data_IF_790128728188
#
_entry.id   IF_790128728188
#
_cell.length_a   1.000
_cell.length_b   1.000
_cell.length_c   1.000
_cell.angle_alpha   90.00
_cell.angle_beta   90.00
_cell.angle_gamma   90.00
#
_symmetry.space_group_name_H-M   'P 1'
#
loop_
_entity.id
_entity.type
_entity.pdbx_description
1 polymer ?
#
# COMPACT_ATOMS: atom_id res chain seq x y z
N UNK A 1 -14.52 3.26 -19.53
CA UNK A 1 -13.65 1.50 -20.11
C UNK A 1 -13.45 1.31 -18.93
N UNK A 2 -13.62 -0.10 -18.25
CA UNK A 2 -13.07 -0.19 -16.88
C UNK A 2 -11.23 -0.52 -17.12
N UNK A 3 -11.51 0.44 -15.88
CA UNK A 3 -9.86 0.34 -15.82
C UNK A 3 -8.88 -0.39 -15.67
N UNK A 4 -8.40 -1.83 -16.59
CA UNK A 4 -7.90 -2.90 -16.76
C UNK A 4 -6.69 -2.42 -15.12
N UNK A 5 -6.96 -2.94 -13.81
CA UNK A 5 -6.12 -2.96 -12.89
C UNK A 5 -5.22 -4.26 -12.50
N UNK A 6 -4.91 -4.89 -13.67
CA UNK A 6 -3.80 -6.42 -13.96
C UNK A 6 -2.63 -5.67 -13.64
N UNK A 7 -2.38 -5.13 -14.21
CA UNK A 7 -0.76 -4.53 -14.03
C UNK A 7 -0.95 -3.83 -13.05
N UNK A 8 -1.55 -3.41 -12.08
CA UNK A 8 -1.43 -2.77 -10.47
C UNK A 8 -2.31 -3.25 -9.89
N UNK A 9 -2.82 -4.12 -9.53
CA UNK A 9 -3.74 -5.09 -8.27
C UNK A 9 -2.11 -5.92 -8.08
N UNK A 10 -2.50 -6.40 -6.78
CA UNK A 10 -1.66 -7.45 -6.04
C UNK A 10 -1.98 -7.83 -5.42
N UNK A 11 -2.47 -9.34 -5.09
CA UNK A 11 -2.21 -10.01 -3.99
C UNK A 11 -1.37 -10.87 -3.28
N UNK A 12 -1.55 -10.80 -1.78
CA UNK A 12 -0.56 -10.89 -1.02
C UNK A 12 -0.64 -12.16 -0.42
N UNK A 13 0.73 -12.39 -0.27
CA UNK A 13 0.75 -13.94 0.92
C UNK A 13 0.13 -13.79 2.03
N UNK A 14 0.97 -14.40 3.35
CA UNK A 14 0.49 -14.34 4.37
C UNK A 14 1.35 -12.96 5.15
N UNK A 15 0.68 -11.74 5.47
CA UNK A 15 0.88 -10.63 6.44
C UNK A 15 0.28 -10.84 7.58
N UNK A 16 0.83 -9.50 7.92
CA UNK A 16 -0.25 -9.04 9.39
C UNK A 16 -0.79 -7.56 9.19
N UNK A 17 -1.54 -7.80 10.02
CA UNK A 17 -2.67 -6.37 9.65
C UNK A 17 -2.48 -5.74 10.95
N UNK A 18 -2.41 -4.34 10.83
CA UNK A 18 -2.36 -3.00 11.74
C UNK A 18 -3.26 -1.90 11.88
N UNK A 19 -3.42 -1.64 12.60
CA UNK A 19 -4.49 -0.21 12.98
C UNK A 19 -5.63 -0.53 11.91
N UNK A 20 -6.79 -1.65 12.17
CA UNK A 20 -7.13 -2.94 10.94
C UNK A 20 -8.83 -1.87 11.35
N UNK A 21 -9.40 -1.29 10.10
CA UNK A 21 -10.56 -0.79 10.51
C UNK A 21 -11.31 -1.09 8.80
N UNK A 22 -11.33 -2.47 8.93
CA UNK A 22 -12.30 -3.16 7.72
C UNK A 22 -13.54 -3.34 8.40
N UNK A 23 -13.84 -3.98 9.67
CA UNK A 23 -15.45 -4.29 9.50
C UNK A 23 -16.38 -2.71 9.17
N UNK A 24 -15.76 -1.64 9.99
CA UNK A 24 -16.25 -0.34 10.26
C UNK A 24 -15.35 0.67 10.07
N UNK A 25 -15.74 1.84 8.67
CA UNK A 25 -14.82 2.94 8.67
C UNK A 25 -14.51 3.88 9.70
N UNK A 26 -13.20 4.43 9.51
CA UNK A 26 -12.52 5.25 10.84
C UNK A 26 -11.84 6.84 10.01
N UNK A 27 -12.34 7.67 10.85
CA UNK A 27 -12.03 9.25 10.47
C UNK A 27 -10.46 8.62 10.96
N UNK A 28 -9.53 9.16 10.12
CA UNK A 28 -8.20 9.26 10.53
C UNK A 28 -7.70 10.68 10.45
N UNK A 29 -7.17 11.40 11.20
CA UNK A 29 -6.70 12.61 11.21
C UNK A 29 -7.99 13.59 10.59
N UNK A 30 -8.65 13.17 11.28
CA UNK A 30 -10.03 14.49 10.69
C UNK A 30 -10.61 14.79 9.03
N UNK A 31 -9.71 13.24 8.63
CA UNK A 31 -10.50 13.32 7.41
C UNK A 31 -12.04 12.37 6.95
N UNK A 32 -12.11 11.80 5.41
CA UNK A 32 -13.38 10.84 5.56
C UNK A 32 -13.01 9.87 6.19
N UNK A 33 -14.36 9.35 6.58
CA UNK A 33 -14.39 7.86 7.03
C UNK A 33 -14.04 7.16 5.89
N UNK A 34 -13.15 6.04 6.28
CA UNK A 34 -12.82 5.54 5.73
C UNK A 34 -12.28 3.88 6.03
N UNK A 35 -12.49 2.65 5.20
CA UNK A 35 -12.41 1.29 5.36
C UNK A 35 -10.57 1.70 5.27
N UNK A 36 -9.72 0.82 6.41
CA UNK A 36 -8.28 1.11 6.29
C UNK A 36 -7.83 -0.39 6.94
N UNK A 37 -6.48 -0.06 6.58
CA UNK A 37 -5.60 -1.01 7.71
C UNK A 37 -4.16 -1.20 7.19
N UNK A 38 -3.13 -0.83 7.93
CA UNK A 38 -1.74 -1.02 7.80
C UNK A 38 -1.33 -2.50 7.32
N UNK A 39 -0.64 -2.89 6.46
CA UNK A 39 -0.61 -4.31 6.16
C UNK A 39 1.33 -4.62 5.72
N UNK A 40 1.52 -4.67 6.68
CA UNK A 40 2.88 -5.41 7.16
C UNK A 40 3.49 -6.75 6.20
N UNK A 41 4.44 -6.52 5.94
CA UNK A 41 4.85 -7.57 5.01
C UNK A 41 6.53 -7.84 5.51
N UNK A 42 6.72 -8.77 6.13
CA UNK A 42 7.68 -9.31 5.94
C UNK A 42 9.20 -8.85 4.83
N UNK A 43 10.34 -8.37 5.18
CA UNK A 43 11.21 -8.31 4.21
C UNK A 43 11.82 -9.77 3.65
N UNK A 44 11.77 -10.88 4.24
CA UNK A 44 11.94 -11.97 3.74
C UNK A 44 10.77 -12.75 2.47
N UNK A 45 9.69 -12.01 2.16
CA UNK A 45 8.69 -12.30 1.41
C UNK A 45 8.97 -11.22 0.24
N UNK A 46 10.22 -11.96 -0.20
CA UNK A 46 10.71 -11.14 -1.72
C UNK A 46 9.18 -11.56 -3.04
N UNK A 47 8.86 -12.03 -2.89
CA UNK A 47 7.43 -12.67 -3.54
C UNK A 47 6.66 -11.45 -3.57
N UNK A 48 6.20 -11.12 -2.23
CA UNK A 48 5.17 -10.09 -2.46
C UNK A 48 5.84 -9.04 -2.95
N UNK A 49 7.30 -8.67 -2.06
CA UNK A 49 7.42 -6.95 -2.56
C UNK A 49 8.45 -7.02 -3.91
N UNK A 50 8.55 -7.89 -4.53
CA UNK A 50 8.65 -7.85 -6.06
C UNK A 50 7.64 -7.28 -6.91
N UNK A 51 6.10 -8.04 -6.59
CA UNK A 51 4.90 -8.13 -7.04
C UNK A 51 4.08 -6.84 -6.67
N UNK A 52 4.69 -5.78 -5.62
CA UNK A 52 4.53 -4.95 -5.26
C UNK A 52 5.38 -3.37 -5.82
N UNK A 53 6.66 -4.04 -5.94
CA UNK A 53 7.27 -3.04 -6.61
C UNK A 53 7.00 -2.77 -8.27
N UNK A 54 6.98 -4.24 -8.85
CA UNK A 54 6.39 -3.99 -10.47
C UNK A 54 4.57 -3.22 -10.40
N UNK A 55 4.08 -3.62 -9.18
CA UNK A 55 3.16 -2.72 -9.42
C UNK A 55 2.91 -1.30 -9.60
N UNK A 56 3.52 -0.86 -8.61
CA UNK A 56 4.02 0.60 -8.20
C UNK A 56 4.71 1.02 -9.71
N UNK A 57 5.47 0.79 -10.41
CA UNK A 57 6.29 1.00 -11.32
C UNK A 57 5.45 1.04 -12.66
N UNK A 58 4.55 0.04 -12.82
CA UNK A 58 2.85 0.06 -13.76
C UNK A 58 2.47 0.89 -13.40
N UNK A 59 1.65 1.26 -12.42
CA UNK A 59 0.94 2.72 -11.72
C UNK A 59 1.88 3.73 -11.88
N UNK A 60 3.14 4.17 -12.12
CA UNK A 60 4.13 5.43 -12.44
C UNK A 60 3.79 5.67 -13.75
N UNK A 61 4.03 4.41 -15.16
CA UNK A 61 4.05 5.25 -15.90
C UNK A 61 3.03 4.42 -16.49
N UNK A 62 1.97 4.17 -16.21
CA UNK A 62 0.33 4.68 -16.26
C UNK A 62 -0.21 5.62 -16.24
N UNK A 63 0.34 6.51 -14.90
CA UNK A 63 0.44 8.15 -14.35
C UNK A 63 0.94 9.08 -15.10
N UNK A 64 2.07 8.80 -15.97
CA UNK A 64 3.34 9.49 -16.87
C UNK A 64 2.70 10.63 -17.58
N UNK A 65 1.41 10.39 -17.92
CA UNK A 65 0.86 11.66 -18.57
C UNK A 65 0.37 12.89 -18.26
N UNK A 66 0.06 12.52 -16.55
CA UNK A 66 -0.76 13.34 -15.91
C UNK A 66 0.76 14.08 -15.26
N UNK A 67 1.62 13.99 -15.95
CA UNK A 67 3.20 14.35 -15.32
C UNK A 67 3.93 15.45 -16.70
N UNK A 68 3.22 15.43 -17.11
CA UNK A 68 3.53 15.80 -18.93
C UNK A 68 4.64 14.64 -19.53
N UNK A 69 4.38 13.45 -19.46
CA UNK A 69 4.86 12.48 -20.01
C UNK A 69 6.24 12.05 -19.08
N UNK A 70 6.68 12.81 -18.01
CA UNK A 70 8.21 12.32 -17.77
C UNK A 70 7.81 12.15 -15.59
N UNK A 71 8.18 11.16 -15.45
CA UNK A 71 7.62 10.80 -14.23
C UNK A 71 8.97 11.55 -13.03
N UNK A 72 8.29 12.34 -12.15
CA UNK A 72 9.07 12.83 -11.19
C UNK A 72 10.15 12.10 -10.02
N UNK A 73 10.84 12.69 -10.23
CA UNK A 73 12.37 11.38 -9.14
C UNK A 73 11.95 11.74 -7.57
N UNK A 74 11.08 12.47 -7.55
CA UNK A 74 10.81 12.45 -6.30
C UNK A 74 9.13 11.93 -6.33
N UNK A 75 8.88 10.99 -7.04
CA UNK A 75 7.43 10.00 -6.92
C UNK A 75 7.40 9.32 -4.94
N UNK A 76 6.54 9.75 -4.25
CA UNK A 76 6.03 9.07 -3.28
C UNK A 76 5.81 7.68 -3.63
N UNK A 77 6.17 6.65 -3.17
CA UNK A 77 5.95 5.22 -3.20
C UNK A 77 5.10 4.54 -2.13
N UNK A 78 4.08 3.35 -2.17
CA UNK A 78 3.15 3.80 -0.97
C UNK A 78 3.94 2.64 -0.22
N UNK A 79 5.20 1.80 -0.45
CA UNK A 79 6.01 0.56 0.51
C UNK A 79 6.88 1.62 1.01
N UNK A 80 6.69 1.85 2.55
CA UNK A 80 7.35 2.51 3.64
C UNK A 80 8.08 0.97 4.25
N UNK A 81 9.29 1.42 4.87
CA UNK A 81 10.19 0.50 5.74
C UNK A 81 9.68 0.75 7.60
N UNK A 82 9.50 -0.20 7.65
CA UNK A 82 8.62 -0.56 9.05
C UNK A 82 10.43 0.12 10.13
N UNK A 83 11.52 -0.62 10.08
CA UNK A 83 12.52 -0.76 10.80
C UNK A 83 13.49 1.35 10.76
N UNK A 84 13.02 1.97 9.33
CA UNK A 84 13.18 3.29 9.81
C UNK A 84 12.43 3.85 9.86
N UNK A 85 11.24 4.21 9.79
CA UNK A 85 10.07 4.84 10.39
C UNK A 85 9.21 4.65 11.58
N UNK A 86 9.44 3.15 11.93
CA UNK A 86 8.67 2.64 13.14
C UNK A 86 9.28 1.79 14.24
N UNK A 87 10.75 2.47 14.66
CA UNK A 87 11.51 1.60 15.14
C UNK A 87 11.42 1.21 16.71
N UNK A 88 10.46 1.89 17.30
CA UNK A 88 10.05 2.05 18.52
C UNK A 88 8.51 1.09 18.59
N UNK A 89 8.23 0.30 17.57
CA UNK A 89 7.15 -0.69 17.51
C UNK A 89 7.63 -1.95 16.92
N UNK A 90 7.32 -3.04 17.67
CA UNK A 90 8.15 -4.48 17.48
C UNK A 90 7.37 -4.83 16.63
N UNK A 91 6.15 -4.06 16.62
CA UNK A 91 5.18 -5.39 15.00
C UNK A 91 5.67 -4.75 13.73
N UNK A 92 6.20 -3.78 13.54
CA UNK A 92 6.92 -3.48 12.35
C UNK A 92 8.53 -3.96 12.30
N UNK A 93 9.13 -4.21 13.17
CA UNK A 93 10.31 -4.37 12.94
C UNK A 93 10.87 -6.08 11.89
N UNK A 94 11.42 -5.59 10.86
CA UNK A 94 11.66 -6.69 9.85
C UNK A 94 10.18 -6.52 8.90
N UNK A 95 9.60 -5.53 9.04
CA UNK A 95 8.75 -6.00 7.88
C UNK A 95 8.32 -4.54 6.86
N UNK A 96 8.39 -4.43 5.75
CA UNK A 96 8.00 -3.29 4.69
C UNK A 96 6.73 -3.23 5.57
N UNK A 97 5.62 -2.08 4.99
CA UNK A 97 4.51 -1.76 4.99
C UNK A 97 3.55 -0.83 4.07
N UNK A 98 2.72 -1.20 4.39
CA UNK A 98 1.56 0.29 3.34
C UNK A 98 0.67 0.21 3.89
N UNK A 99 0.22 1.31 3.76
CA UNK A 99 -1.81 1.68 4.29
C UNK A 99 -2.81 1.34 2.86
N UNK A 100 -3.36 0.31 2.84
CA UNK A 100 -4.36 0.17 2.57
C UNK A 100 -5.76 1.15 2.43
N UNK A 101 -6.35 1.72 2.03
CA UNK A 101 -7.71 2.71 2.08
C UNK A 101 -8.92 2.47 1.15
N UNK A 102 -10.24 2.35 1.45
CA UNK A 102 -11.27 2.11 0.86
C UNK A 102 -12.31 2.82 1.29
N UNK A 103 -13.36 3.48 0.41
CA UNK A 103 -14.69 3.97 0.30
C UNK A 103 -15.41 3.16 0.75
N UNK A 104 -15.48 1.82 0.31
CA UNK A 104 -16.19 0.87 -0.09
C UNK A 104 -15.80 -0.34 1.34
N UNK A 105 -16.78 -1.11 2.16
CA UNK A 105 -16.08 -1.95 2.67
C UNK A 105 -15.65 -3.61 1.77
N UNK A 106 -14.76 -3.48 2.13
CA UNK A 106 -13.77 -4.86 1.43
C UNK A 106 -14.76 -6.12 2.05
N UNK A 107 -14.07 -7.36 1.09
CA UNK A 107 -14.95 -8.70 1.22
C UNK A 107 -13.94 -9.28 1.93
N UNK A 108 -14.61 -10.02 2.88
CA UNK A 108 -13.53 -11.16 3.99
C UNK A 108 -13.65 -12.12 3.67
#
# INVERSE_FOLDING_TARGET
MAIDNTATKVITGKVRLSYTHIFEPQSIDGGDEKYSTAILIQKSDKETLRKIKAAVDAAKELGKSKWGGKIPANCKTPLRDGDEERPDDEAYAGHFFLNATSKNKPGI
#
